data_IF_396071317351
#
_entry.id   IF_396071317351
#
_cell.length_a   1.000
_cell.length_b   1.000
_cell.length_c   1.000
_cell.angle_alpha   90.00
_cell.angle_beta   90.00
_cell.angle_gamma   90.00
#
_symmetry.space_group_name_H-M   'P 1'
#
loop_
_entity.id
_entity.type
_entity.pdbx_description
1 polymer ?
#
# COMPACT_ATOMS: atom_id res chain seq x y z
N UNK A 1 13.55 -32.98 -2.22
CA UNK A 1 12.66 -32.34 -2.16
C UNK A 1 11.27 -32.50 -1.51
N UNK A 2 11.00 -31.64 -0.07
CA UNK A 2 10.11 -32.25 0.72
C UNK A 2 8.85 -32.18 0.01
N UNK A 3 7.59 -33.09 0.42
CA UNK A 3 6.06 -32.91 -0.20
C UNK A 3 5.48 -32.07 0.00
N UNK A 4 5.90 -30.67 0.76
CA UNK A 4 5.17 -29.97 1.20
C UNK A 4 5.56 -28.26 -0.03
N UNK A 5 6.65 -28.49 -0.13
CA UNK A 5 7.05 -27.83 -1.31
C UNK A 5 6.68 -27.66 -2.90
N UNK A 6 6.17 -28.98 -3.15
CA UNK A 6 5.26 -29.08 -4.29
C UNK A 6 3.62 -29.30 -3.93
N UNK A 7 3.44 -29.70 -2.84
CA UNK A 7 1.84 -28.91 -2.94
C UNK A 7 1.49 -27.12 -2.84
N UNK A 8 3.04 -26.46 -2.21
CA UNK A 8 3.13 -24.98 -2.94
C UNK A 8 2.96 -24.82 -3.88
N UNK A 9 4.04 -25.63 -4.67
CA UNK A 9 4.36 -24.96 -5.92
C UNK A 9 2.59 -25.24 -7.04
N UNK A 10 2.48 -26.77 -6.89
CA UNK A 10 1.11 -26.76 -7.72
C UNK A 10 -0.56 -26.20 -8.08
N UNK A 11 -0.25 -25.52 -6.13
CA UNK A 11 -1.16 -24.26 -5.86
C UNK A 11 -0.95 -22.90 -6.70
N UNK A 12 0.25 -22.52 -5.87
CA UNK A 12 0.55 -21.34 -7.62
C UNK A 12 0.33 -21.61 -8.25
N UNK A 13 1.06 -22.69 -9.49
CA UNK A 13 0.62 -22.40 -10.82
C UNK A 13 -1.00 -22.68 -11.00
N UNK A 14 -1.79 -23.56 -10.47
CA UNK A 14 -2.90 -23.42 -10.58
C UNK A 14 -3.23 -22.08 -10.60
N UNK A 15 -3.05 -20.74 -9.42
CA UNK A 15 -3.52 -20.07 -9.19
C UNK A 15 -3.20 -18.81 -10.14
N UNK A 16 -1.88 -18.98 -10.64
CA UNK A 16 -1.41 -18.74 -11.93
C UNK A 16 -2.71 -18.43 -13.55
N UNK A 17 -2.59 -19.87 -13.59
CA UNK A 17 -3.37 -20.31 -14.67
C UNK A 17 -4.64 -19.41 -14.61
N UNK A 18 -5.59 -19.84 -12.99
CA UNK A 18 -6.65 -18.78 -13.00
C UNK A 18 -6.61 -16.91 -13.00
N UNK A 19 -5.57 -16.43 -12.54
CA UNK A 19 -4.93 -15.16 -12.73
C UNK A 19 -4.78 -15.17 -14.58
N UNK A 20 -3.67 -15.71 -15.03
CA UNK A 20 -4.05 -15.43 -16.78
C UNK A 20 -5.22 -15.60 -17.57
N UNK A 21 -6.36 -16.58 -17.07
CA UNK A 21 -7.20 -16.40 -17.79
C UNK A 21 -8.49 -15.44 -17.37
N UNK A 22 -8.60 -14.91 -16.15
CA UNK A 22 -8.93 -13.71 -15.75
C UNK A 22 -8.06 -12.55 -15.69
N UNK A 23 -7.19 -12.56 -16.66
CA UNK A 23 -5.80 -11.22 -16.06
C UNK A 23 -6.62 -9.91 -16.70
N UNK A 24 -6.94 -9.88 -18.17
CA UNK A 24 -7.32 -8.83 -19.12
C UNK A 24 -8.46 -8.07 -17.75
N UNK A 25 -9.91 -8.88 -17.28
CA UNK A 25 -10.62 -8.30 -16.54
C UNK A 25 -10.22 -7.83 -15.45
N UNK A 26 -8.74 -8.59 -14.67
CA UNK A 26 -8.88 -8.47 -13.15
C UNK A 26 -7.74 -6.88 -13.77
N UNK A 27 -7.03 -6.30 -14.35
CA UNK A 27 -6.44 -5.55 -14.80
C UNK A 27 -7.11 -4.27 -15.19
N UNK A 28 -8.04 -4.08 -16.26
CA UNK A 28 -9.60 -3.55 -15.94
C UNK A 28 -9.90 -3.38 -14.75
N UNK A 29 -10.42 -4.08 -13.74
CA UNK A 29 -11.11 -3.49 -13.00
C UNK A 29 -9.62 -3.30 -11.23
N UNK A 30 -8.33 -3.39 -11.01
CA UNK A 30 -7.46 -2.91 -10.69
C UNK A 30 -7.62 -1.93 -11.07
N UNK A 31 -7.10 -1.02 -12.31
CA UNK A 31 -6.80 0.47 -12.37
C UNK A 31 -8.36 1.34 -12.38
N UNK A 32 -9.24 0.42 -12.84
CA UNK A 32 -10.99 1.47 -12.61
C UNK A 32 -10.66 1.77 -11.41
N UNK A 33 -10.82 0.28 -10.08
CA UNK A 33 -10.75 0.46 -8.41
C UNK A 33 -9.69 1.79 -8.37
N UNK A 34 -8.54 1.81 -8.62
CA UNK A 34 -7.74 2.99 -7.89
C UNK A 34 -7.79 4.12 -8.82
N UNK A 35 -8.53 4.12 -10.14
CA UNK A 35 -9.11 5.52 -10.33
C UNK A 35 -9.97 6.17 -9.63
N UNK A 36 -11.07 5.00 -9.60
CA UNK A 36 -12.56 5.55 -8.91
C UNK A 36 -12.17 5.47 -7.56
N UNK A 37 -11.02 5.28 -6.81
CA UNK A 37 -10.74 5.67 -5.48
C UNK A 37 -10.17 6.96 -5.49
N UNK A 38 -9.22 7.30 -5.97
CA UNK A 38 -9.02 8.57 -6.75
C UNK A 38 -9.74 9.47 -6.48
N UNK A 39 -10.74 9.73 -7.48
CA UNK A 39 -12.02 10.61 -7.96
C UNK A 39 -12.89 10.47 -6.46
N UNK A 40 -13.44 9.05 -5.89
CA UNK A 40 -13.92 9.43 -4.33
C UNK A 40 -13.38 9.83 -3.22
N UNK A 41 -11.87 9.93 -3.20
CA UNK A 41 -11.20 10.63 -2.00
C UNK A 41 -11.00 11.93 -2.58
N UNK A 42 -11.37 12.47 -3.71
CA UNK A 42 -11.59 13.65 -3.87
C UNK A 42 -12.78 14.20 -3.76
N UNK A 43 -13.66 13.91 -3.93
CA UNK A 43 -15.01 14.32 -3.11
C UNK A 43 -15.09 14.26 -1.84
N UNK A 44 -14.34 13.39 -1.06
CA UNK A 44 -14.34 13.11 0.40
C UNK A 44 -13.27 14.36 0.81
N UNK A 45 -12.15 14.50 0.03
CA UNK A 45 -11.02 15.70 0.60
C UNK A 45 -12.05 16.68 0.67
N UNK A 46 -12.64 17.34 -0.55
CA UNK A 46 -13.49 18.68 -0.81
C UNK A 46 -14.38 18.89 0.25
N UNK A 47 -14.99 17.99 1.08
CA UNK A 47 -15.40 18.17 2.07
C UNK A 47 -15.48 18.21 3.76
N UNK A 48 -13.83 18.32 4.03
CA UNK A 48 -13.02 18.55 4.77
C UNK A 48 -11.68 20.06 4.43
N UNK A 49 -12.13 20.29 5.71
CA UNK A 49 -10.81 21.25 5.69
C UNK A 49 -9.28 20.94 6.23
N UNK A 50 -8.38 21.52 5.14
CA UNK A 50 -7.44 21.02 5.17
C UNK A 50 -6.18 22.05 5.40
N UNK A 51 -6.53 23.04 6.20
CA UNK A 51 -5.79 23.61 7.34
C UNK A 51 -4.65 23.23 7.37
N UNK A 52 -3.30 23.36 7.64
CA UNK A 52 -2.23 22.83 8.26
C UNK A 52 -2.10 21.34 7.73
N UNK A 53 -2.78 20.42 6.75
CA UNK A 53 -2.76 19.56 6.62
C UNK A 53 -1.87 19.28 5.00
N UNK A 54 -1.74 20.36 4.19
CA UNK A 54 -1.47 20.08 2.46
C UNK A 54 -0.27 20.00 2.81
N UNK A 55 0.53 20.24 3.31
CA UNK A 55 2.42 20.35 3.77
C UNK A 55 2.74 18.79 3.58
N UNK A 56 2.44 18.31 4.46
CA UNK A 56 2.62 16.97 5.19
C UNK A 56 2.37 15.99 3.71
N UNK A 57 0.85 16.44 3.43
CA UNK A 57 0.16 15.39 2.73
C UNK A 57 0.93 14.99 1.10
N UNK A 58 1.13 16.43 0.81
CA UNK A 58 1.96 16.88 -0.25
C UNK A 58 3.63 16.46 -0.26
N UNK A 59 4.30 15.96 0.89
CA UNK A 59 5.56 15.55 0.99
C UNK A 59 5.59 13.44 0.61
N UNK A 60 4.26 13.57 1.63
CA UNK A 60 3.97 11.98 1.38
C UNK A 60 3.72 11.47 0.04
N UNK A 61 2.78 12.36 -0.83
CA UNK A 61 2.39 11.91 -2.34
C UNK A 61 3.64 12.46 -2.99
N UNK A 62 4.76 13.21 -2.96
CA UNK A 62 5.69 13.56 -3.62
C UNK A 62 6.35 12.41 -3.30
N UNK A 63 6.84 11.85 -2.11
CA UNK A 63 8.08 10.75 -2.09
C UNK A 63 7.53 9.32 -2.68
N UNK A 64 6.12 9.03 -2.55
CA UNK A 64 5.04 7.98 -2.76
C UNK A 64 5.90 7.87 -4.76
N UNK A 65 5.21 9.12 -5.34
CA UNK A 65 5.41 9.41 -6.78
C UNK A 65 6.71 9.55 -7.21
N UNK A 66 8.04 9.93 -6.58
CA UNK A 66 9.11 9.64 -6.52
C UNK A 66 9.25 8.18 -6.64
N UNK A 67 9.45 7.20 -5.47
CA UNK A 67 9.77 5.87 -5.14
C UNK A 67 9.00 5.46 -6.22
N UNK A 68 7.81 5.43 -6.82
CA UNK A 68 7.10 4.43 -7.59
C UNK A 68 7.51 5.07 -9.41
N UNK A 69 7.78 5.86 -9.35
CA UNK A 69 8.42 6.48 -10.56
C UNK A 69 9.94 5.76 -11.08
N UNK A 70 10.45 6.39 -9.79
CA UNK A 70 12.19 5.33 -9.55
C UNK A 70 12.02 3.91 -9.83
N UNK A 71 10.95 3.35 -9.18
CA UNK A 71 10.64 1.92 -9.64
C UNK A 71 9.85 1.45 -10.72
N UNK A 72 9.43 2.36 -11.82
CA UNK A 72 8.52 2.18 -12.93
C UNK A 72 9.64 2.15 -14.02
N UNK A 73 10.65 3.07 -13.80
CA UNK A 73 12.03 3.59 -14.36
C UNK A 73 13.03 2.15 -14.69
N UNK A 74 13.49 2.03 -13.34
CA UNK A 74 14.29 1.09 -13.10
C UNK A 74 14.30 -0.49 -13.44
N UNK A 75 12.65 -0.85 -13.37
CA UNK A 75 11.71 -1.86 -14.26
C UNK A 75 12.34 -1.64 -15.75
N UNK A 76 11.88 -0.87 -16.21
CA UNK A 76 11.48 -0.69 -17.40
C UNK A 76 13.05 -0.61 -18.32
N UNK A 77 14.07 -0.14 -17.39
CA UNK A 77 15.52 -0.02 -17.92
C UNK A 77 16.27 -1.21 -17.89
N UNK A 78 15.75 -3.00 -16.66
CA UNK A 78 16.35 -3.46 -16.43
C UNK A 78 15.43 -4.71 -17.29
N UNK A 79 14.57 -4.39 -17.61
CA UNK A 79 13.54 -4.97 -18.30
C UNK A 79 13.12 -4.45 -19.76
N UNK A 80 13.29 -3.92 -20.80
CA UNK A 80 12.74 -3.43 -21.81
C UNK A 80 11.91 -3.40 -22.44
N UNK A 81 11.53 -4.61 -22.84
CA UNK A 81 10.29 -5.24 -23.54
C UNK A 81 9.35 -5.27 -22.34
N UNK A 82 9.88 -5.71 -20.40
CA UNK A 82 8.73 -6.29 -19.77
C UNK A 82 8.04 -7.39 -20.19
N UNK A 83 7.77 -7.87 -21.16
CA UNK A 83 7.20 -9.23 -21.39
C UNK A 83 7.73 -10.32 -20.84
N UNK A 84 9.00 -10.30 -20.60
CA UNK A 84 9.98 -11.61 -19.39
C UNK A 84 9.55 -10.86 -18.11
N UNK A 85 8.68 -10.58 -17.71
CA UNK A 85 8.35 -10.42 -15.78
C UNK A 85 7.98 -11.59 -15.65
N UNK A 86 8.24 -11.70 -14.50
CA UNK A 86 7.55 -13.28 -13.92
C UNK A 86 6.31 -12.68 -13.34
N UNK A 87 5.53 -11.83 -13.68
CA UNK A 87 4.05 -11.03 -13.56
C UNK A 87 3.06 -11.47 -14.29
N UNK A 88 2.68 -12.64 -13.94
CA UNK A 88 1.39 -13.42 -14.93
C UNK A 88 0.21 -12.52 -15.27
N UNK A 89 0.21 -11.26 -14.36
CA UNK A 89 -1.15 -10.23 -14.80
C UNK A 89 -0.18 -9.31 -15.60
N UNK A 90 1.23 -9.15 -15.47
CA UNK A 90 2.30 -8.40 -16.42
C UNK A 90 1.72 -8.52 -17.93
N UNK A 91 2.41 -10.47 -17.75
CA UNK A 91 2.76 -10.83 -19.50
C UNK A 91 1.01 -10.97 -20.04
N UNK A 92 -0.14 -10.99 -19.21
CA UNK A 92 -1.59 -10.81 -20.03
C UNK A 92 -1.74 -9.97 -20.52
N UNK A 93 -1.47 -8.54 -20.13
CA UNK A 93 -1.15 -6.99 -20.61
C UNK A 93 -0.88 -6.94 -21.98
N UNK A 94 0.11 -7.32 -21.99
CA UNK A 94 1.28 -7.52 -23.02
C UNK A 94 1.07 -8.05 -24.16
N UNK A 95 0.31 -9.45 -23.62
CA UNK A 95 0.09 -10.23 -24.80
C UNK A 95 -1.43 -9.73 -25.18
N UNK A 96 -2.02 -9.19 -24.42
CA UNK A 96 -3.40 -8.97 -25.04
C UNK A 96 -3.54 -7.63 -25.77
N UNK A 97 -2.69 -6.26 -25.21
CA UNK A 97 -2.83 -5.52 -25.24
C UNK A 97 -1.97 -4.50 -25.97
N UNK A 98 -0.78 -5.18 -26.21
CA UNK A 98 0.87 -4.43 -27.06
C UNK A 98 1.30 -4.27 -25.18
N UNK A 99 2.78 -4.01 -25.62
CA UNK A 99 3.54 -3.56 -24.84
C UNK A 99 3.68 -1.97 -24.51
N UNK A 100 3.05 -1.10 -26.07
CA UNK A 100 2.48 0.28 -25.56
C UNK A 100 1.60 0.69 -24.35
N UNK A 101 0.67 -0.47 -24.35
CA UNK A 101 -0.72 -0.19 -23.64
C UNK A 101 -0.45 -0.77 -21.95
N UNK A 102 0.67 -1.93 -21.87
CA UNK A 102 1.32 -2.11 -20.99
C UNK A 102 1.77 -1.21 -20.17
N UNK A 103 2.87 -0.49 -20.44
CA UNK A 103 3.45 0.40 -20.26
C UNK A 103 3.07 1.77 -19.92
N UNK A 104 1.65 2.04 -20.41
CA UNK A 104 0.92 3.45 -20.12
C UNK A 104 0.06 2.47 -18.91
N UNK A 105 -0.40 1.71 -19.00
CA UNK A 105 -0.94 1.23 -17.60
C UNK A 105 -0.15 1.34 -16.78
N UNK A 106 1.07 0.45 -16.34
CA UNK A 106 1.32 0.32 -15.47
C UNK A 106 2.10 1.91 -14.56
N UNK A 107 2.64 2.92 -15.60
CA UNK A 107 3.14 4.52 -15.53
C UNK A 107 1.61 4.86 -14.71
N UNK A 108 0.60 4.73 -15.18
CA UNK A 108 -0.33 5.87 -14.73
C UNK A 108 -0.99 4.88 -13.32
N UNK A 109 -1.18 3.66 -13.16
CA UNK A 109 -1.15 2.75 -11.93
C UNK A 109 -0.29 3.38 -10.71
N UNK A 110 1.18 3.76 -11.29
CA UNK A 110 2.32 3.93 -10.44
C UNK A 110 1.67 5.81 -9.58
N UNK A 111 1.07 6.41 -11.07
CA UNK A 111 0.73 7.79 -10.59
C UNK A 111 -0.65 7.87 -9.66
N UNK A 112 -1.54 7.23 -10.06
CA UNK A 112 -2.84 7.25 -9.13
C UNK A 112 -2.26 6.63 -7.90
N UNK A 113 -1.52 5.93 -7.83
CA UNK A 113 -1.52 5.12 -6.23
C UNK A 113 -0.53 6.24 -5.47
N UNK A 114 0.15 7.12 -6.01
CA UNK A 114 1.04 7.75 -5.52
C UNK A 114 -0.09 9.26 -5.11
N UNK A 115 -1.00 9.89 -5.79
CA UNK A 115 -2.15 10.84 -5.38
C UNK A 115 -2.78 10.17 -4.51
N UNK A 116 -3.12 9.07 -4.60
CA UNK A 116 -3.76 8.09 -3.60
C UNK A 116 -3.51 8.24 -1.84
N UNK A 117 -1.96 7.92 -2.10
CA UNK A 117 -1.10 7.78 -1.29
C UNK A 117 -1.15 9.01 -0.56
N UNK A 118 -1.30 10.64 -1.22
CA UNK A 118 -1.14 11.79 -0.74
C UNK A 118 -3.23 11.94 -0.35
N UNK A 119 -4.27 11.18 -1.03
CA UNK A 119 -5.12 11.89 -0.41
C UNK A 119 -5.77 10.58 1.30
N UNK A 120 -5.09 9.61 1.01
CA UNK A 120 -5.56 8.48 2.53
C UNK A 120 -4.70 8.79 3.16
N UNK A 121 -3.44 9.95 3.33
CA UNK A 121 -2.93 10.16 4.61
C UNK A 121 -3.62 11.47 5.09
N UNK A 122 -3.91 12.81 4.07
CA UNK A 122 -4.59 13.60 4.04
C UNK A 122 -5.72 13.50 5.01
N UNK A 123 -6.66 12.69 4.57
CA UNK A 123 -7.91 12.17 5.46
C UNK A 123 -7.67 11.15 6.30
N UNK A 124 -6.55 10.25 7.13
CA UNK A 124 -5.97 10.14 7.84
C UNK A 124 -5.54 11.24 9.24
N UNK A 125 -4.93 12.24 8.74
CA UNK A 125 -4.51 13.25 9.42
C UNK A 125 -5.90 14.34 10.36
N UNK A 126 -6.60 14.42 8.49
CA UNK A 126 -7.99 15.03 9.69
C UNK A 126 -8.87 14.31 10.68
N UNK A 127 -9.31 12.65 10.19
CA UNK A 127 -9.77 11.76 11.37
C UNK A 127 -8.71 11.76 12.60
N UNK A 128 -7.34 11.53 12.32
CA UNK A 128 -6.56 11.58 13.59
C UNK A 128 -6.78 12.64 14.57
N UNK A 129 -6.82 13.58 14.28
CA UNK A 129 -7.12 15.14 15.07
C UNK A 129 -8.50 15.06 15.97
N UNK A 130 -9.77 14.60 15.20
CA UNK A 130 -10.44 14.22 16.48
C UNK A 130 -10.45 12.97 17.61
N UNK A 131 -9.40 11.89 17.00
CA UNK A 131 -9.34 10.97 17.81
C UNK A 131 -8.42 10.84 19.20
N UNK A 132 -7.24 12.42 19.16
CA UNK A 132 -6.89 12.53 20.08
C UNK A 132 -7.27 12.93 21.45
N UNK A 133 -7.18 12.10 22.71
CA UNK A 133 -7.77 12.42 23.61
C UNK A 133 -7.47 13.83 24.49
N UNK A 134 -7.71 14.55 25.04
CA UNK A 134 -8.16 15.75 25.90
C UNK A 134 -6.68 15.87 26.66
N UNK A 135 -6.67 14.57 27.46
CA UNK A 135 -5.55 14.34 28.87
C UNK A 135 -5.05 13.00 28.50
N UNK A 136 -3.92 12.23 28.53
CA UNK A 136 -3.51 11.16 29.26
C UNK A 136 -1.99 11.29 29.68
N UNK A 137 -1.69 10.56 30.95
CA UNK A 137 -0.64 10.11 31.78
C UNK A 137 0.61 9.50 30.88
N UNK A 138 0.39 8.67 30.20
CA UNK A 138 1.68 7.86 29.35
C UNK A 138 0.83 7.15 28.17
N UNK A 139 1.63 6.33 27.51
CA UNK A 139 1.05 5.57 26.54
C UNK A 139 0.45 5.08 26.54
N UNK A 140 0.31 3.78 27.09
CA UNK A 140 -0.62 3.05 27.44
C UNK A 140 -2.15 3.83 27.40
N UNK A 141 -2.20 4.99 28.50
CA UNK A 141 -3.50 5.62 28.85
C UNK A 141 -4.13 5.88 27.92
N UNK A 142 -3.30 6.80 26.73
CA UNK A 142 -3.19 7.89 25.58
C UNK A 142 -3.80 6.44 24.79
N UNK A 143 -3.57 5.14 24.73
CA UNK A 143 -4.57 4.74 23.33
C UNK A 143 -5.58 3.85 24.16
N UNK A 144 -5.56 3.25 25.46
CA UNK A 144 -7.15 3.14 25.89
C UNK A 144 -8.32 4.63 26.11
N UNK A 145 -7.51 5.80 25.82
CA UNK A 145 -8.34 6.99 25.69
C UNK A 145 -8.56 7.10 24.45
N UNK A 146 -7.58 6.99 23.17
CA UNK A 146 -7.98 7.03 21.92
C UNK A 146 -9.39 6.69 21.25
N UNK A 147 -9.80 8.04 20.96
CA UNK A 147 -11.22 8.27 20.37
C UNK A 147 -12.15 8.29 21.60
N UNK A 148 -11.59 8.39 22.64
CA UNK A 148 -12.80 9.28 23.29
C UNK A 148 -13.46 10.34 23.82
N UNK A 149 -13.09 10.90 22.80
CA UNK A 149 -13.80 12.50 22.58
C UNK A 149 -14.98 12.32 21.53
N UNK A 150 -15.12 11.35 20.68
CA UNK A 150 -16.16 11.36 19.59
C UNK A 150 -16.96 10.49 20.63
N UNK A 151 -18.51 11.29 19.38
CA UNK A 151 -19.74 10.19 19.78
C UNK A 151 -19.29 8.79 18.56
N UNK A 152 -19.72 7.86 18.46
CA UNK A 152 -19.28 6.61 17.56
C UNK A 152 -17.55 6.40 17.90
N UNK A 153 -17.18 6.19 18.47
CA UNK A 153 -15.40 6.07 18.66
C UNK A 153 -15.01 5.17 17.98
N UNK A 154 -15.70 4.04 17.64
CA UNK A 154 -15.28 2.55 17.39
C UNK A 154 -14.63 2.70 15.98
N UNK A 155 -15.79 3.23 15.21
CA UNK A 155 -16.10 3.22 13.76
C UNK A 155 -15.18 4.20 13.39
N UNK A 156 -14.74 5.40 14.07
CA UNK A 156 -14.33 6.31 13.08
C UNK A 156 -12.62 6.27 13.64
N UNK A 157 -12.25 5.24 15.03
CA UNK A 157 -10.97 4.37 14.74
C UNK A 157 -10.73 3.62 13.78
N UNK A 158 -11.97 2.50 13.91
CA UNK A 158 -11.70 1.87 12.68
C UNK A 158 -11.76 2.31 10.99
N UNK A 159 -12.04 3.38 10.75
CA UNK A 159 -11.99 3.89 9.95
C UNK A 159 -10.36 4.46 9.57
N UNK A 160 -10.10 5.21 10.87
CA UNK A 160 -8.71 5.72 10.86
C UNK A 160 -7.34 4.69 10.70
N UNK A 161 -7.67 3.62 11.26
CA UNK A 161 -6.77 2.56 10.58
C UNK A 161 -6.66 1.33 9.57
N UNK A 162 -8.25 1.96 8.93
CA UNK A 162 -8.23 1.67 7.29
C UNK A 162 -7.70 2.32 6.87
N UNK A 163 -7.73 3.37 7.07
CA UNK A 163 -7.36 4.88 5.81
C UNK A 163 -5.78 4.95 6.22
N UNK A 164 -4.96 4.54 7.03
CA UNK A 164 -3.52 4.23 7.59
C UNK A 164 -2.80 3.81 6.75
N UNK A 165 -3.54 2.03 7.03
CA UNK A 165 -3.26 1.13 6.56
C UNK A 165 -2.92 1.04 4.61
N UNK A 166 -4.35 1.98 4.09
CA UNK A 166 -4.03 1.55 2.63
C UNK A 166 -3.47 3.65 2.71
N UNK A 167 -3.33 4.07 3.12
CA UNK A 167 -2.08 4.95 2.57
C UNK A 167 -1.10 4.24 2.56
N UNK A 168 -0.55 3.41 3.93
CA UNK A 168 0.71 2.60 3.50
C UNK A 168 0.70 1.60 2.60
N UNK A 169 0.01 1.02 1.82
CA UNK A 169 -0.54 0.14 1.09
C UNK A 169 0.23 0.84 -0.41
N UNK A 170 -0.82 1.96 -0.26
CA UNK A 170 -0.50 3.18 -1.69
C UNK A 170 0.55 3.55 -1.67
N UNK A 171 1.38 4.08 -0.36
CA UNK A 171 3.33 4.32 -0.63
C UNK A 171 3.94 3.52 -0.69
N UNK A 172 3.87 2.28 -0.38
CA UNK A 172 4.70 0.95 0.13
C UNK A 172 4.58 0.06 -0.97
N UNK A 173 3.70 0.52 -2.04
CA UNK A 173 2.79 -0.71 -2.81
C UNK A 173 3.55 -2.29 -3.46
N UNK A 174 3.21 -3.12 -3.31
CA UNK A 174 4.26 -4.32 -3.16
C UNK A 174 6.07 -4.45 -2.79
N UNK A 175 6.12 -3.51 -2.42
CA UNK A 175 8.11 -3.31 -2.90
C UNK A 175 8.77 -4.52 -2.08
N UNK A 176 7.75 -4.97 -0.85
CA UNK A 176 8.97 -5.89 0.06
C UNK A 176 8.64 -7.07 -0.74
N UNK A 177 7.26 -7.51 -1.17
CA UNK A 177 6.92 -9.52 -0.90
C UNK A 177 6.80 -9.08 -2.38
N UNK A 178 6.91 -8.28 -3.51
CA UNK A 178 7.12 -8.85 -5.08
C UNK A 178 8.38 -8.72 -5.45
N UNK A 179 9.22 -7.38 -4.88
CA UNK A 179 10.89 -7.85 -5.43
C UNK A 179 11.51 -8.43 -4.71
N UNK A 180 11.46 -8.54 -3.39
CA UNK A 180 12.17 -9.49 -2.74
C UNK A 180 12.16 -10.73 -2.80
N UNK A 181 10.75 -11.68 -3.43
CA UNK A 181 10.28 -12.28 -3.47
C UNK A 181 10.69 -13.09 -4.31
N UNK A 182 10.56 -12.20 -5.70
CA UNK A 182 10.40 -12.31 -7.10
C UNK A 182 11.87 -12.57 -7.79
N UNK A 183 12.98 -11.48 -7.24
CA UNK A 183 14.49 -11.59 -7.22
C UNK A 183 14.72 -12.85 -6.44
N UNK A 184 14.18 -13.49 -5.15
CA UNK A 184 14.91 -14.47 -4.55
C UNK A 184 14.60 -16.20 -5.60
N UNK A 185 13.78 -15.71 -6.54
CA UNK A 185 13.19 -17.00 -7.22
C UNK A 185 14.18 -17.07 -8.23
N UNK A 186 15.01 -16.51 -8.41
CA UNK A 186 16.26 -16.50 -9.40
C UNK A 186 17.59 -16.45 -8.58
N UNK A 187 17.64 -16.48 -6.99
CA UNK A 187 18.54 -16.96 -6.49
C UNK A 187 18.29 -17.70 -5.24
N UNK A 188 18.67 -19.12 -5.07
CA UNK A 188 17.68 -20.06 -4.74
C UNK A 188 18.74 -20.16 -3.40
N UNK A 189 20.20 -19.53 -2.97
CA UNK A 189 20.55 -19.53 -1.79
C UNK A 189 20.05 -18.17 -0.80
N UNK A 190 19.21 -16.88 -1.73
CA UNK A 190 18.54 -15.50 -1.24
C UNK A 190 17.15 -16.10 -0.66
N UNK A 191 16.78 -17.21 -1.49
CA UNK A 191 15.46 -17.17 -1.05
C UNK A 191 15.15 -18.03 0.07
N UNK A 192 16.42 -19.25 0.58
CA UNK A 192 16.79 -19.94 1.77
C UNK A 192 16.92 -18.78 2.91
N UNK A 193 17.45 -17.77 2.67
CA UNK A 193 17.67 -16.84 3.58
C UNK A 193 16.79 -15.97 3.81
N UNK A 194 15.91 -15.46 3.64
CA UNK A 194 14.32 -14.84 3.08
C UNK A 194 13.31 -15.34 4.67
N UNK A 195 13.25 -14.76 5.27
CA UNK A 195 11.92 -14.60 5.97
C UNK A 195 10.68 -15.54 5.51
N UNK A 196 10.10 -16.50 5.77
CA UNK A 196 9.13 -16.72 5.14
C UNK A 196 8.09 -16.07 4.89
N UNK A 197 7.13 -15.89 3.66
CA UNK A 197 5.62 -15.00 3.61
C UNK A 197 5.06 -14.77 4.64
N UNK A 198 4.41 -15.70 5.64
CA UNK A 198 3.58 -15.04 6.45
C UNK A 198 4.90 -14.45 7.66
N UNK A 199 5.87 -14.88 7.89
CA UNK A 199 6.80 -14.30 8.98
C UNK A 199 7.02 -12.62 8.26
N UNK A 200 7.63 -12.40 7.31
CA UNK A 200 7.48 -11.58 6.83
C UNK A 200 6.02 -10.12 6.72
N UNK A 201 4.97 -11.05 6.29
CA UNK A 201 3.77 -10.43 6.89
C UNK A 201 3.57 -9.92 7.93
N UNK A 202 3.18 -11.18 8.70
CA UNK A 202 3.44 -10.22 9.99
C UNK A 202 4.97 -9.47 10.74
N UNK A 203 5.64 -9.53 10.22
CA UNK A 203 7.22 -8.39 11.04
C UNK A 203 6.49 -6.84 10.29
N UNK A 204 5.90 -7.06 9.18
CA UNK A 204 5.67 -5.85 8.21
C UNK A 204 4.15 -5.13 9.13
N UNK A 205 3.39 -6.20 9.75
CA UNK A 205 2.33 -5.99 10.30
C UNK A 205 2.17 -4.96 11.92
N UNK A 206 2.91 -5.70 12.22
CA UNK A 206 4.07 -5.40 13.52
C UNK A 206 4.54 -3.71 13.58
N UNK A 207 5.13 -3.95 12.82
CA UNK A 207 6.38 -2.20 11.66
C UNK A 207 4.94 -1.35 11.67
N UNK A 208 4.14 -1.19 11.10
CA UNK A 208 2.83 -0.50 10.60
C UNK A 208 2.50 -0.12 11.72
N UNK A 209 1.82 -0.89 12.29
CA UNK A 209 1.07 -0.60 13.82
C UNK A 209 1.76 0.04 15.08
N UNK A 210 3.09 -0.10 14.90
CA UNK A 210 4.21 0.28 15.79
C UNK A 210 4.39 1.79 15.15
N UNK A 211 4.28 2.38 14.07
CA UNK A 211 4.32 3.99 13.72
C UNK A 211 2.85 4.49 13.74
N UNK A 212 2.12 3.36 13.73
CA UNK A 212 0.64 4.39 13.83
C UNK A 212 0.51 4.98 15.51
N UNK A 213 0.80 3.84 16.05
CA UNK A 213 0.26 4.15 17.92
C UNK A 213 1.27 5.29 18.43
N UNK A 214 2.79 4.95 17.64
CA UNK A 214 3.85 6.04 17.88
C UNK A 214 3.65 7.51 17.60
N UNK A 215 3.14 7.33 16.19
CA UNK A 215 3.30 8.80 15.39
C UNK A 215 1.98 9.35 16.09
N UNK A 216 0.73 8.79 16.49
CA UNK A 216 -0.89 9.08 17.16
C UNK A 216 -0.10 9.64 18.48
N UNK A 217 0.55 8.95 19.45
CA UNK A 217 1.09 9.59 20.78
C UNK A 217 1.98 10.33 20.60
N UNK A 218 3.21 10.56 19.59
CA UNK A 218 4.27 11.76 19.53
C UNK A 218 3.19 13.08 19.49
N UNK A 219 2.64 12.64 18.30
CA UNK A 219 1.30 14.03 18.03
C UNK A 219 0.54 14.58 19.20
N UNK A 220 0.19 13.66 19.79
CA UNK A 220 -0.94 14.17 21.25
C UNK A 220 0.28 14.60 22.29
N UNK A 221 1.44 14.19 22.37
CA UNK A 221 2.73 14.83 23.52
C UNK A 221 3.04 16.23 22.81
N UNK A 222 3.08 16.48 21.47
CA UNK A 222 2.97 17.38 21.20
C UNK A 222 2.15 19.10 21.19
N UNK A 223 0.83 18.18 21.23
CA UNK A 223 -0.21 19.06 21.26
C UNK A 223 -0.34 19.77 22.51
N UNK A 224 0.43 19.22 23.56
CA UNK A 224 -0.22 19.46 25.08
C UNK A 224 0.97 19.67 25.48
N UNK A 225 2.42 20.12 25.04
CA UNK A 225 2.88 20.86 25.21
C UNK A 225 2.98 22.32 25.08
#
# INVERSE_FOLDING_TARGET
MSNFNELTYRVLENLFVHVEKLGLPLVILAWLSVFLGFIGMCFVLRKHPMSGKWIPSLIVGGIALFAHLLDYFITIRLCPTLSTEANPIWNVVVERMGLGIAKWYGFTGKVLLSLLSFQFFAFYLIQRERLLPKKAKGLMDFWNKYGSAEKGKSLLRFRNIINFFSFLFALSGPFYFYIVFLNSITDEKLYMALPSMPAAGFIYLIFLTLIYILGNYWKFRKRNK
#
